data_IF_704942996011
#
_entry.id   IF_704942996011
#
_cell.length_a   1.000
_cell.length_b   1.000
_cell.length_c   1.000
_cell.angle_alpha   90.00
_cell.angle_beta   90.00
_cell.angle_gamma   90.00
#
_symmetry.space_group_name_H-M   'P 1'
#
loop_
_entity.id
_entity.type
_entity.pdbx_description
1 polymer ?
#
# COMPACT_ATOMS: atom_id res chain seq x y z
N UNK A 1 15.96 -25.18 16.82
CA UNK A 1 16.20 -24.51 15.38
C UNK A 1 14.98 -23.60 14.64
N UNK A 2 13.83 -24.50 15.17
CA UNK A 2 12.50 -23.77 14.64
C UNK A 2 12.88 -22.54 15.34
N UNK A 3 12.69 -22.26 16.71
CA UNK A 3 12.33 -20.72 17.33
C UNK A 3 13.06 -19.53 17.04
N UNK A 4 14.49 -19.91 16.42
CA UNK A 4 15.29 -18.89 15.77
C UNK A 4 14.81 -18.21 14.31
N UNK A 5 14.14 -19.41 14.15
CA UNK A 5 13.13 -18.89 12.19
C UNK A 5 11.96 -18.22 12.09
N UNK A 6 11.60 -18.44 13.50
CA UNK A 6 9.71 -17.98 13.63
C UNK A 6 10.29 -16.38 14.23
N UNK A 7 11.02 -16.29 14.99
CA UNK A 7 11.52 -14.46 15.59
C UNK A 7 12.00 -14.05 14.34
N UNK A 8 12.54 -14.58 13.32
CA UNK A 8 13.12 -13.75 12.19
C UNK A 8 12.55 -13.72 10.88
N UNK A 9 11.34 -14.22 10.65
CA UNK A 9 10.38 -14.09 9.57
C UNK A 9 9.00 -12.95 10.19
N UNK A 10 8.65 -12.96 10.98
CA UNK A 10 7.81 -11.26 11.38
C UNK A 10 9.00 -10.34 12.00
N UNK A 11 10.05 -10.64 12.29
CA UNK A 11 10.67 -8.85 12.48
C UNK A 11 11.21 -8.70 11.35
N UNK A 12 11.05 -9.11 9.61
CA UNK A 12 11.67 -8.76 8.34
C UNK A 12 10.33 -8.44 7.96
N UNK A 13 9.11 -7.97 7.82
CA UNK A 13 7.99 -7.31 7.99
C UNK A 13 8.21 -5.64 8.65
N UNK A 14 8.68 -6.12 10.23
CA UNK A 14 8.64 -4.59 10.84
C UNK A 14 9.85 -3.87 10.65
N UNK A 15 11.19 -4.60 10.37
CA UNK A 15 11.86 -4.27 9.81
C UNK A 15 12.36 -3.27 8.77
N UNK A 16 11.77 -3.68 7.71
CA UNK A 16 11.15 -3.48 6.18
C UNK A 16 10.32 -1.77 6.56
N UNK A 17 9.41 -1.82 7.35
CA UNK A 17 8.45 -0.52 8.22
C UNK A 17 9.18 0.14 8.55
N UNK A 18 10.44 -0.31 9.41
CA UNK A 18 11.12 0.78 10.21
C UNK A 18 12.23 1.74 9.41
N UNK A 19 12.64 0.36 8.41
CA UNK A 19 13.51 1.53 7.16
C UNK A 19 12.91 2.47 6.79
N UNK A 20 11.33 2.09 6.10
CA UNK A 20 10.21 2.85 5.42
C UNK A 20 10.29 3.99 6.40
N UNK A 21 10.26 4.26 7.32
CA UNK A 21 9.77 5.05 8.45
C UNK A 21 8.30 4.98 9.06
N UNK A 22 8.39 4.01 9.33
CA UNK A 22 7.04 3.70 10.43
C UNK A 22 5.69 3.16 8.88
N UNK A 23 5.37 3.34 7.91
CA UNK A 23 4.99 2.64 7.38
C UNK A 23 5.44 2.38 5.90
N UNK A 24 4.65 1.52 5.23
CA UNK A 24 5.01 1.03 3.44
C UNK A 24 3.82 1.21 2.30
N UNK A 25 4.65 1.74 1.11
CA UNK A 25 3.12 2.17 0.21
C UNK A 25 3.40 0.60 -0.85
N UNK A 26 2.43 -0.22 -0.79
CA UNK A 26 2.08 -1.08 -1.55
C UNK A 26 1.99 -0.48 -3.22
N UNK A 27 1.86 -1.21 -4.33
CA UNK A 27 1.25 -0.50 -5.58
C UNK A 27 0.42 -0.23 -5.77
N UNK A 28 -0.44 -0.33 -7.40
CA UNK A 28 -1.52 -0.33 -7.73
C UNK A 28 -2.22 -1.15 -8.82
N UNK A 29 -3.51 0.02 -8.81
CA UNK A 29 -3.74 -1.42 -10.40
C UNK A 29 -3.10 -1.61 -11.41
N UNK A 30 -2.70 -2.84 -11.51
CA UNK A 30 -1.87 -3.28 -12.66
C UNK A 30 -2.79 -2.72 -13.72
N UNK A 31 -3.91 -4.21 -13.63
CA UNK A 31 -4.19 -4.12 -15.25
C UNK A 31 -4.79 -2.44 -16.14
N UNK A 32 -5.21 -1.55 -14.60
CA UNK A 32 -5.60 -0.20 -15.19
C UNK A 32 -4.81 0.36 -15.58
N UNK A 33 -2.94 0.29 -15.38
CA UNK A 33 -2.26 1.39 -16.20
C UNK A 33 -1.71 0.36 -17.35
N UNK A 34 -1.81 -0.72 -16.99
CA UNK A 34 -1.81 -1.78 -18.53
C UNK A 34 -2.74 -1.39 -19.58
N UNK A 35 -3.89 -0.79 -19.26
CA UNK A 35 -4.35 -0.11 -20.30
C UNK A 35 -4.50 1.27 -20.58
N UNK A 36 -3.82 1.70 -19.82
CA UNK A 36 -3.62 3.15 -20.19
C UNK A 36 -2.15 3.46 -20.57
N UNK A 37 -1.25 2.32 -20.63
CA UNK A 37 -0.19 1.93 -22.01
C UNK A 37 -0.95 1.17 -23.30
N UNK A 38 -1.91 1.00 -23.50
CA UNK A 38 -2.58 0.44 -24.80
C UNK A 38 -2.63 -1.17 -24.82
N UNK A 39 -2.47 -1.48 -23.57
CA UNK A 39 -2.38 -3.08 -23.95
C UNK A 39 -4.28 -3.80 -23.96
N UNK A 40 -4.50 -4.61 -24.37
CA UNK A 40 -5.94 -4.92 -24.51
C UNK A 40 -6.10 -5.89 -23.59
N UNK A 41 -7.29 -6.04 -22.91
CA UNK A 41 -7.11 -7.11 -21.51
C UNK A 41 -8.27 -8.07 -21.66
N UNK A 42 -8.91 -8.14 -22.59
CA UNK A 42 -10.25 -8.55 -23.31
C UNK A 42 -10.06 -10.07 -23.34
N UNK A 43 -9.70 -11.03 -22.63
CA UNK A 43 -8.95 -12.38 -22.76
C UNK A 43 -9.39 -13.01 -21.16
N UNK A 44 -9.72 -13.80 -21.44
CA UNK A 44 -10.11 -14.58 -19.86
C UNK A 44 -8.63 -14.70 -18.74
N UNK A 45 -7.30 -14.83 -19.75
CA UNK A 45 -5.85 -14.37 -18.83
C UNK A 45 -5.93 -12.70 -18.19
N UNK A 46 -6.52 -11.85 -18.32
CA UNK A 46 -6.59 -10.55 -18.08
C UNK A 46 -4.98 -9.67 -18.18
N UNK A 47 -4.51 -9.68 -17.40
CA UNK A 47 -3.14 -9.16 -17.36
C UNK A 47 -1.88 -10.21 -17.74
N UNK A 48 -2.08 -11.39 -17.44
CA UNK A 48 -1.38 -12.57 -17.82
C UNK A 48 -1.09 -13.07 -18.87
N UNK A 49 -2.27 -12.34 -20.34
CA UNK A 49 -1.73 -12.44 -21.42
C UNK A 49 -0.82 -11.36 -21.74
N UNK A 50 -0.20 -10.24 -20.90
CA UNK A 50 0.62 -9.54 -21.16
C UNK A 50 2.19 -9.83 -20.84
N UNK A 51 2.23 -11.34 -19.96
CA UNK A 51 3.48 -11.92 -20.02
C UNK A 51 4.06 -13.11 -20.91
N UNK A 52 3.31 -12.78 -22.61
CA UNK A 52 3.06 -13.46 -23.27
C UNK A 52 3.62 -12.45 -24.24
N UNK A 53 2.70 -11.47 -24.60
CA UNK A 53 2.48 -10.62 -25.82
C UNK A 53 3.41 -8.89 -25.96
N UNK A 54 3.56 -8.83 -24.25
CA UNK A 54 3.78 -7.23 -23.86
C UNK A 54 4.86 -7.36 -22.79
N UNK A 55 5.47 -8.46 -22.30
CA UNK A 55 6.65 -8.19 -21.29
C UNK A 55 7.29 -6.84 -20.93
N UNK A 56 7.23 -6.45 -22.25
CA UNK A 56 7.91 -4.64 -22.26
C UNK A 56 6.90 -3.55 -21.10
N UNK A 57 5.39 -3.47 -21.52
CA UNK A 57 4.72 -2.67 -20.52
C UNK A 57 4.42 -3.92 -18.85
N UNK A 58 4.17 -4.90 -18.74
CA UNK A 58 4.81 -5.44 -17.25
C UNK A 58 5.81 -4.38 -16.63
N UNK A 59 7.02 -4.51 -17.33
CA UNK A 59 8.27 -4.12 -16.81
C UNK A 59 7.85 -2.32 -16.82
N UNK A 60 7.54 -1.83 -17.24
CA UNK A 60 7.07 -0.08 -17.89
C UNK A 60 6.10 -0.01 -16.38
N UNK A 61 5.58 -0.67 -16.10
CA UNK A 61 4.08 -0.41 -15.22
C UNK A 61 4.80 -0.57 -14.02
N UNK A 62 5.21 -1.40 -13.59
CA UNK A 62 6.40 -1.40 -12.25
C UNK A 62 7.36 -0.47 -12.33
N UNK A 63 7.53 -0.40 -13.15
CA UNK A 63 8.47 0.77 -13.13
C UNK A 63 7.92 2.70 -12.57
N UNK A 64 6.87 2.67 -13.30
CA UNK A 64 5.89 3.43 -13.09
C UNK A 64 5.52 3.81 -11.38
N UNK A 65 5.07 2.95 -10.95
CA UNK A 65 5.02 2.38 -9.79
C UNK A 65 6.09 3.15 -8.64
N UNK A 66 7.20 2.21 -9.11
CA UNK A 66 8.48 2.72 -7.78
C UNK A 66 8.96 4.22 -8.53
N UNK A 67 8.65 4.72 -9.38
CA UNK A 67 8.53 6.18 -9.40
C UNK A 67 7.35 7.13 -8.66
N UNK A 68 6.16 6.15 -8.81
CA UNK A 68 5.38 7.08 -8.19
C UNK A 68 5.74 6.91 -6.27
N UNK A 69 6.19 6.38 -6.05
CA UNK A 69 6.56 5.96 -4.82
C UNK A 69 6.51 4.47 -4.02
N UNK A 70 6.33 3.88 -4.52
CA UNK A 70 5.79 1.96 -4.05
C UNK A 70 7.00 1.49 -3.43
N UNK A 71 7.03 1.21 -1.99
CA UNK A 71 8.19 0.05 -1.47
C UNK A 71 8.01 -1.15 -1.94
N UNK A 72 6.86 -1.47 -1.96
CA UNK A 72 6.66 -3.11 -2.58
C UNK A 72 5.76 -2.89 -3.89
N UNK A 73 6.21 -3.66 -4.95
CA UNK A 73 5.45 -3.70 -6.25
C UNK A 73 5.23 -5.65 -6.33
N UNK A 74 3.63 -5.50 -6.88
CA UNK A 74 3.26 -6.89 -7.31
C UNK A 74 2.98 -7.61 -8.46
N UNK A 75 3.54 -8.18 -8.13
CA UNK A 75 3.95 -9.48 -10.21
C UNK A 75 2.71 -9.37 -10.33
N UNK A 76 2.77 -9.84 -11.82
CA UNK A 76 1.77 -9.77 -12.79
C UNK A 76 1.39 -11.43 -13.08
N UNK A 77 1.06 -11.80 -11.66
CA UNK A 77 0.96 -12.90 -11.37
C UNK A 77 -0.54 -14.01 -10.57
N UNK A 78 -1.38 -12.30 -10.36
CA UNK A 78 -2.64 -12.80 -9.76
C UNK A 78 -3.66 -13.71 -10.00
N UNK A 79 -3.64 -13.96 -11.70
CA UNK A 79 -4.38 -15.04 -12.80
C UNK A 79 -3.50 -15.70 -13.59
N UNK A 80 -2.35 -15.82 -13.43
CA UNK A 80 -1.36 -16.58 -14.09
C UNK A 80 -1.22 -18.22 -13.43
N UNK A 81 -2.05 -18.90 -13.97
CA UNK A 81 -1.75 -20.24 -13.29
C UNK A 81 -1.69 -21.70 -14.58
N UNK A 82 -1.31 -22.23 -14.31
CA UNK A 82 -0.90 -23.29 -15.21
C UNK A 82 -1.74 -24.10 -16.18
N UNK A 83 -2.98 -24.35 -15.13
CA UNK A 83 -4.13 -24.50 -15.85
C UNK A 83 -4.51 -23.68 -17.17
N UNK A 84 -4.72 -21.84 -16.80
CA UNK A 84 -5.31 -20.87 -17.76
C UNK A 84 -4.26 -21.09 -18.32
N UNK A 85 -2.99 -21.06 -18.61
CA UNK A 85 -2.16 -21.05 -19.49
C UNK A 85 -2.26 -22.45 -20.87
N UNK A 86 -2.60 -23.08 -19.44
CA UNK A 86 -2.47 -24.89 -20.84
C UNK A 86 -3.71 -24.85 -21.39
N UNK A 87 -4.87 -23.86 -21.21
CA UNK A 87 -6.41 -23.78 -21.98
C UNK A 87 -6.17 -22.57 -22.56
N UNK A 88 -4.96 -21.91 -23.01
CA UNK A 88 -4.72 -21.11 -24.02
C UNK A 88 -3.60 -21.96 -25.03
N UNK A 89 -3.34 -23.55 -24.88
CA UNK A 89 -2.40 -23.98 -25.61
C UNK A 89 -1.05 -24.00 -25.87
N UNK A 90 -0.57 -23.72 -24.35
CA UNK A 90 0.17 -23.45 -23.78
C UNK A 90 0.75 -25.06 -23.53
N UNK A 91 2.48 -25.43 -23.09
CA UNK A 91 2.63 -26.05 -22.60
C UNK A 91 2.83 -25.61 -21.64
N UNK A 92 2.51 -27.06 -19.84
CA UNK A 92 2.98 -26.94 -18.84
C UNK A 92 4.08 -26.02 -18.38
N UNK A 93 5.69 -26.63 -19.00
CA UNK A 93 6.85 -25.89 -18.58
C UNK A 93 6.89 -24.56 -19.50
N UNK A 94 6.30 -23.96 -20.46
CA UNK A 94 5.75 -22.72 -21.13
C UNK A 94 5.33 -22.37 -19.61
N UNK A 95 3.66 -22.40 -19.57
CA UNK A 95 3.31 -22.21 -18.17
C UNK A 95 3.96 -22.08 -16.80
N UNK A 96 4.96 -22.89 -16.95
CA UNK A 96 5.83 -22.38 -15.72
C UNK A 96 6.93 -21.92 -16.14
N UNK A 97 7.17 -21.09 -17.05
CA UNK A 97 8.34 -20.42 -17.49
C UNK A 97 7.81 -18.74 -17.55
N UNK A 98 6.67 -19.02 -17.76
CA UNK A 98 5.73 -17.17 -17.61
C UNK A 98 5.56 -17.08 -16.23
N UNK A 99 5.08 -18.13 -15.37
CA UNK A 99 5.22 -17.66 -13.82
C UNK A 99 6.47 -17.20 -13.47
N UNK A 100 8.22 -17.58 -13.37
CA UNK A 100 9.07 -17.30 -13.43
C UNK A 100 9.22 -15.92 -13.91
N UNK A 101 8.85 -15.59 -15.31
CA UNK A 101 8.83 -14.53 -15.94
C UNK A 101 8.38 -13.55 -15.26
N UNK A 102 7.25 -13.55 -14.52
CA UNK A 102 6.35 -12.53 -13.55
C UNK A 102 7.23 -11.62 -12.64
N UNK A 103 7.87 -12.90 -12.02
CA UNK A 103 8.67 -12.53 -10.89
C UNK A 103 9.61 -11.71 -11.48
N UNK A 104 10.46 -12.26 -12.54
CA UNK A 104 11.65 -11.33 -13.13
C UNK A 104 11.76 -10.65 -13.46
N UNK A 105 10.45 -10.03 -14.39
CA UNK A 105 9.89 -8.74 -14.45
C UNK A 105 10.10 -7.77 -13.60
N UNK A 106 9.63 -8.26 -12.30
CA UNK A 106 9.62 -7.62 -11.41
C UNK A 106 10.49 -7.25 -10.55
N UNK A 107 11.95 -8.22 -10.82
CA UNK A 107 12.87 -7.64 -10.17
C UNK A 107 14.06 -6.96 -11.14
N UNK A 108 13.86 -7.10 -11.86
CA UNK A 108 14.19 -6.06 -13.60
C UNK A 108 14.14 -4.73 -13.19
N UNK A 109 12.63 -4.84 -12.79
CA UNK A 109 12.19 -2.79 -12.93
C UNK A 109 12.94 -2.38 -11.50
N UNK A 110 12.93 -3.13 -10.33
CA UNK A 110 13.72 -2.78 -8.99
C UNK A 110 14.82 -2.46 -9.69
N UNK A 111 16.06 -3.11 -10.11
CA UNK A 111 17.71 -3.27 -9.92
C UNK A 111 17.49 -1.97 -11.28
N UNK A 112 16.72 -1.75 -12.13
CA UNK A 112 16.55 -0.19 -13.26
C UNK A 112 16.31 0.57 -12.65
N UNK A 113 15.33 0.58 -11.27
CA UNK A 113 15.26 1.87 -10.39
C UNK A 113 16.43 2.07 -9.63
N UNK A 114 17.11 0.72 -9.29
CA UNK A 114 18.24 0.81 -7.94
C UNK A 114 19.36 2.13 -9.19
N UNK A 115 19.64 1.40 -10.24
CA UNK A 115 20.87 1.52 -11.33
C UNK A 115 20.57 3.32 -11.33
N UNK A 116 19.60 3.67 -11.68
CA UNK A 116 19.04 4.88 -12.28
C UNK A 116 18.92 5.99 -11.16
N UNK A 117 18.59 5.68 -10.10
CA UNK A 117 18.72 6.58 -9.11
C UNK A 117 20.58 6.61 -7.98
N UNK A 118 20.88 6.16 -8.56
CA UNK A 118 22.73 5.82 -8.29
C UNK A 118 23.50 6.86 -9.44
N UNK A 119 22.56 6.39 -11.11
CA UNK A 119 23.63 7.39 -11.69
C UNK A 119 22.77 9.04 -12.24
N UNK A 120 21.66 9.35 -11.64
CA UNK A 120 21.28 10.70 -11.57
C UNK A 120 20.98 10.83 -10.31
N UNK A 121 21.66 12.43 -9.95
CA UNK A 121 21.74 12.87 -8.50
C UNK A 121 20.17 13.50 -7.99
N UNK A 122 19.30 12.14 -8.20
CA UNK A 122 18.23 12.61 -7.69
C UNK A 122 18.10 11.84 -6.43
N UNK A 123 17.93 12.91 -5.05
CA UNK A 123 16.31 12.78 -4.40
C UNK A 123 16.61 11.69 -3.49
N UNK A 124 17.35 10.87 -3.06
CA UNK A 124 17.48 9.65 -2.47
C UNK A 124 18.46 10.17 -1.54
N UNK A 125 17.70 10.65 -0.17
CA UNK A 125 18.75 10.46 1.28
C UNK A 125 19.84 10.87 1.30
N UNK A 126 20.82 11.91 1.41
CA UNK A 126 22.17 12.20 1.73
C UNK A 126 21.91 12.63 3.09
N UNK A 127 22.10 11.94 3.86
CA UNK A 127 22.56 11.65 5.66
C UNK A 127 23.91 11.36 5.58
N UNK A 128 24.73 12.01 5.86
CA UNK A 128 26.15 11.87 6.76
C UNK A 128 27.09 11.12 5.73
N UNK A 129 27.18 11.34 4.94
CA UNK A 129 27.85 10.12 3.65
C UNK A 129 27.52 8.66 3.81
N UNK A 130 26.51 8.16 4.20
CA UNK A 130 25.45 7.22 3.74
C UNK A 130 24.48 7.43 2.33
N UNK A 131 24.35 6.90 1.33
CA UNK A 131 23.45 6.77 0.32
C UNK A 131 22.40 5.45 0.83
N UNK A 132 21.11 6.30 1.67
CA UNK A 132 20.03 4.97 2.26
C UNK A 132 19.15 5.12 0.94
N UNK A 133 19.49 3.79 0.09
CA UNK A 133 18.39 3.68 -1.09
C UNK A 133 17.12 3.32 -0.29
N UNK A 134 16.00 3.81 -1.20
CA UNK A 134 14.90 3.73 -0.54
C UNK A 134 14.34 2.33 -0.60
N UNK A 135 14.29 1.38 0.45
CA UNK A 135 13.60 -0.19 0.26
C UNK A 135 12.69 -0.46 -0.54
N UNK A 136 12.64 -1.07 -1.70
CA UNK A 136 11.86 -1.77 -2.28
C UNK A 136 11.91 -3.72 -2.29
N UNK A 137 10.67 -4.26 -1.99
CA UNK A 137 10.50 -5.14 -2.07
C UNK A 137 9.37 -5.80 -3.15
N UNK A 138 9.46 -6.72 -3.87
CA UNK A 138 8.80 -7.98 -4.81
C UNK A 138 7.89 -8.61 -4.26
N UNK A 139 6.84 -9.00 -4.16
CA UNK A 139 5.73 -9.32 -4.07
C UNK A 139 5.19 -10.63 -5.25
N UNK A 140 5.52 -11.51 -4.80
CA UNK A 140 4.70 -12.41 -5.90
C UNK A 140 3.20 -12.72 -5.75
N UNK A 141 2.39 -12.38 -6.70
CA UNK A 141 1.21 -12.39 -6.26
C UNK A 141 0.66 -13.78 -6.52
N UNK A 142 -0.90 -14.50 -5.67
CA UNK A 142 -1.55 -15.57 -5.84
C UNK A 142 -2.49 -15.19 -5.50
N UNK A 143 -3.70 -15.03 -6.94
CA UNK A 143 -4.89 -15.11 -6.50
C UNK A 143 -5.67 -16.19 -6.14
N UNK A 144 -6.92 -15.64 -6.30
CA UNK A 144 -7.79 -17.02 -5.29
C UNK A 144 -8.25 -17.87 -6.51
N UNK A 145 -8.79 -19.05 -6.24
CA UNK A 145 -9.52 -19.90 -7.29
C UNK A 145 -10.30 -19.18 -8.19
N UNK A 146 -11.09 -18.41 -7.71
CA UNK A 146 -12.25 -17.58 -8.25
C UNK A 146 -11.61 -16.57 -9.36
N UNK A 147 -10.78 -16.10 -9.59
CA UNK A 147 -9.82 -15.23 -10.34
C UNK A 147 -9.63 -16.66 -11.67
N UNK A 148 -9.44 -17.88 -11.35
CA UNK A 148 -8.80 -18.43 -12.62
C UNK A 148 -10.04 -19.25 -13.80
N UNK A 149 -11.78 -18.93 -12.49
CA UNK A 149 -13.13 -19.01 -13.68
C UNK A 149 -13.31 -18.20 -13.49
N UNK A 150 -12.68 -16.83 -13.76
CA UNK A 150 -13.43 -15.48 -15.12
C UNK A 150 -14.83 -15.43 -14.69
N UNK A 151 -15.24 -15.83 -13.65
CA UNK A 151 -17.20 -15.82 -13.56
C UNK A 151 -17.67 -14.65 -12.32
N UNK A 152 -16.42 -14.02 -11.97
CA UNK A 152 -16.85 -13.35 -10.63
C UNK A 152 -16.83 -13.94 -9.27
N UNK A 153 -16.58 -15.16 -8.95
CA UNK A 153 -16.58 -16.08 -8.59
C UNK A 153 -15.26 -15.23 -7.21
N UNK A 154 -14.28 -14.44 -7.79
CA UNK A 154 -13.64 -13.80 -6.63
C UNK A 154 -14.27 -12.92 -5.48
N UNK A 155 -15.65 -12.54 -6.26
CA UNK A 155 -16.31 -11.25 -5.80
C UNK A 155 -17.53 -11.70 -5.00
N UNK A 156 -17.56 -12.88 -4.88
CA UNK A 156 -18.87 -14.04 -4.13
C UNK A 156 -18.05 -14.50 -2.81
N UNK A 157 -17.15 -15.01 -3.45
CA UNK A 157 -16.40 -16.47 -2.37
C UNK A 157 -16.80 -17.43 -2.78
N UNK A 158 -18.19 -18.49 -3.79
CA UNK A 158 -18.69 -19.07 -4.06
C UNK A 158 -18.48 -20.10 -4.63
N UNK A 159 -17.68 -21.02 -4.82
CA UNK A 159 -17.04 -21.99 -6.22
C UNK A 159 -17.99 -23.21 -6.24
N UNK A 160 -18.92 -23.20 -5.65
CA UNK A 160 -19.76 -24.46 -5.64
C UNK A 160 -19.17 -25.58 -4.22
N UNK A 161 -19.99 -26.67 -4.34
CA UNK A 161 -19.81 -27.96 -3.11
C UNK A 161 -18.82 -28.76 -3.70
N UNK A 162 -18.51 -29.04 -5.01
CA UNK A 162 -17.15 -29.57 -5.47
C UNK A 162 -15.58 -29.20 -5.28
N UNK A 163 -15.58 -28.12 -4.51
CA UNK A 163 -14.44 -27.32 -4.56
C UNK A 163 -14.11 -27.62 -2.86
N UNK A 164 -13.31 -28.50 -2.43
CA UNK A 164 -13.11 -29.23 -1.19
C UNK A 164 -11.17 -27.91 -1.02
N UNK A 165 -11.25 -28.42 0.30
CA UNK A 165 -10.12 -27.79 0.40
C UNK A 165 -8.57 -28.73 0.27
N UNK A 166 -8.74 -29.86 0.03
CA UNK A 166 -7.91 -30.74 -1.03
C UNK A 166 -7.60 -29.91 -2.79
N UNK A 167 -8.59 -29.79 -3.07
CA UNK A 167 -9.04 -28.92 -4.56
C UNK A 167 -8.44 -27.93 -4.67
N UNK A 168 -8.50 -26.65 -3.69
CA UNK A 168 -7.65 -25.78 -3.51
C UNK A 168 -6.18 -25.68 -2.97
N UNK A 169 -5.42 -26.98 -2.61
CA UNK A 169 -4.25 -27.19 -2.64
C UNK A 169 -3.89 -27.92 -3.48
N UNK A 170 -4.32 -28.82 -4.30
CA UNK A 170 -3.81 -29.32 -5.41
C UNK A 170 -3.84 -27.97 -6.74
N UNK A 171 -4.77 -26.98 -6.44
CA UNK A 171 -4.57 -26.09 -7.61
C UNK A 171 -3.47 -24.90 -7.19
N UNK A 172 -3.19 -24.92 -5.99
CA UNK A 172 -2.22 -23.84 -5.86
C UNK A 172 -0.61 -23.99 -5.66
N UNK A 173 -0.96 -25.34 -5.10
CA UNK A 173 1.15 -26.06 -4.99
C UNK A 173 1.80 -25.40 -5.84
N UNK A 174 1.58 -26.24 -6.85
CA UNK A 174 2.78 -26.17 -8.42
C UNK A 174 3.09 -24.70 -8.57
N UNK A 175 1.59 -23.30 -8.52
CA UNK A 175 2.19 -22.64 -8.78
C UNK A 175 2.89 -21.69 -6.99
N UNK A 176 2.54 -22.05 -5.88
CA UNK A 176 3.37 -21.85 -5.26
C UNK A 176 4.69 -22.43 -4.54
N UNK A 177 4.95 -23.15 -5.07
CA UNK A 177 6.51 -23.68 -5.06
C UNK A 177 7.32 -22.95 -6.31
N UNK A 178 6.43 -22.46 -7.72
CA UNK A 178 7.54 -21.99 -8.69
C UNK A 178 7.52 -20.79 -8.28
N UNK A 179 6.86 -19.40 -7.65
CA UNK A 179 6.88 -18.52 -7.51
C UNK A 179 7.73 -18.47 -6.37
N UNK A 180 8.07 -18.82 -5.38
CA UNK A 180 8.53 -19.16 -3.79
C UNK A 180 9.63 -19.24 -4.11
N UNK A 181 10.23 -19.75 -5.77
CA UNK A 181 11.70 -20.30 -5.91
C UNK A 181 12.31 -19.30 -6.93
N UNK A 182 11.21 -18.05 -7.57
CA UNK A 182 11.33 -16.88 -8.51
C UNK A 182 12.57 -16.20 -8.22
N UNK A 183 12.64 -15.98 -7.17
CA UNK A 183 13.36 -14.49 -6.50
C UNK A 183 12.62 -13.27 -5.99
N UNK A 184 11.55 -13.94 -5.61
CA UNK A 184 10.45 -12.65 -4.64
C UNK A 184 10.97 -12.76 -3.15
N UNK A 185 10.60 -11.38 -2.76
CA UNK A 185 10.95 -11.20 -1.35
C UNK A 185 9.44 -11.75 -0.30
N UNK A 186 8.74 -12.08 -1.26
CA UNK A 186 7.49 -12.74 -0.60
C UNK A 186 5.87 -13.08 -1.30
N UNK A 187 5.58 -13.85 -0.52
CA UNK A 187 3.75 -14.09 -1.88
C UNK A 187 2.52 -12.88 -1.44
N UNK A 188 2.00 -12.52 -1.60
CA UNK A 188 0.81 -12.32 -1.51
C UNK A 188 0.09 -12.86 -2.18
N UNK A 189 -0.61 -13.28 -0.59
CA UNK A 189 -2.20 -13.84 -1.33
C UNK A 189 -2.84 -13.43 -0.89
N UNK A 190 -3.57 -12.46 -2.64
CA UNK A 190 -4.77 -11.51 -2.52
C UNK A 190 -5.64 -11.98 -3.38
N UNK A 191 -7.13 -10.78 -2.59
CA UNK A 191 -8.04 -11.43 -3.25
C UNK A 191 -9.28 -12.73 -2.26
N UNK A 192 -8.64 -13.15 -1.36
CA UNK A 192 -9.27 -14.18 -0.63
C UNK A 192 -10.17 -13.88 0.08
N UNK A 193 -11.50 -14.95 -0.86
CA UNK A 193 -12.96 -14.31 -0.77
C UNK A 193 -13.48 -15.18 0.29
N UNK A 194 -12.95 -16.87 1.06
CA UNK A 194 -13.97 -17.20 1.93
C UNK A 194 -12.42 -17.85 3.42
N UNK A 195 -12.71 -18.53 3.72
CA UNK A 195 -12.13 -18.84 5.06
C UNK A 195 -11.35 -20.46 4.45
N UNK A 196 -12.03 -20.70 3.57
CA UNK A 196 -11.45 -22.13 3.05
C UNK A 196 -9.87 -22.63 2.61
N UNK A 197 -10.54 -21.24 1.80
CA UNK A 197 -9.03 -20.61 0.78
C UNK A 197 -7.85 -20.14 1.71
N UNK A 198 -8.20 -19.37 2.51
CA UNK A 198 -7.37 -18.91 3.68
C UNK A 198 -6.81 -20.16 4.50
N UNK A 199 -7.43 -21.40 4.59
CA UNK A 199 -6.54 -22.45 5.34
C UNK A 199 -6.21 -23.60 4.51
N UNK A 200 -6.70 -23.55 3.01
CA UNK A 200 -5.33 -23.95 2.04
C UNK A 200 -4.16 -23.47 2.13
N UNK A 201 -4.62 -21.85 1.63
CA UNK A 201 -3.22 -21.51 2.00
C UNK A 201 -2.04 -21.35 2.84
N UNK A 202 -2.84 -21.62 4.28
CA UNK A 202 -1.76 -21.72 5.27
C UNK A 202 -1.60 -23.10 5.73
N UNK A 203 -2.06 -24.28 5.20
CA UNK A 203 -1.79 -25.62 5.38
C UNK A 203 -0.31 -25.18 4.44
N UNK A 204 -0.59 -25.41 3.48
CA UNK A 204 0.38 -25.19 1.89
C UNK A 204 1.54 -24.66 2.37
N UNK A 205 1.61 -23.56 3.08
CA UNK A 205 2.98 -22.81 2.99
C UNK A 205 3.56 -24.27 4.66
N UNK A 206 2.74 -24.47 5.53
CA UNK A 206 3.62 -25.16 6.02
C UNK A 206 3.71 -27.01 5.54
N UNK A 207 2.92 -27.51 5.19
CA UNK A 207 3.68 -29.46 4.18
C UNK A 207 3.98 -28.84 3.11
N UNK A 208 4.43 -27.44 2.38
CA UNK A 208 5.49 -27.52 1.56
C UNK A 208 6.72 -27.00 1.88
N UNK A 209 6.82 -26.32 3.21
CA UNK A 209 7.65 -25.95 4.46
C UNK A 209 8.77 -24.45 3.78
N UNK A 210 7.62 -23.85 3.17
CA UNK A 210 7.90 -22.29 2.50
C UNK A 210 8.76 -21.94 3.63
N UNK A 211 9.77 -21.18 3.02
CA UNK A 211 10.90 -20.09 3.94
C UNK A 211 10.07 -18.97 3.26
N UNK A 212 9.95 -18.42 2.81
CA UNK A 212 9.59 -17.23 2.11
C UNK A 212 8.33 -16.89 2.93
N UNK A 213 8.49 -15.45 3.70
CA UNK A 213 7.48 -14.96 4.44
C UNK A 213 6.25 -14.50 2.88
N UNK A 214 4.98 -14.40 3.90
CA UNK A 214 3.89 -14.28 2.98
C UNK A 214 2.58 -13.56 3.58
N UNK A 215 2.00 -12.49 2.95
CA UNK A 215 0.88 -12.09 3.44
C UNK A 215 -0.53 -12.43 2.85
N UNK A 216 -1.69 -12.68 3.72
CA UNK A 216 -3.16 -12.85 3.25
C UNK A 216 -3.60 -11.52 3.49
N UNK A 217 -4.39 -10.92 2.41
CA UNK A 217 -5.55 -9.77 1.94
C UNK A 217 -6.67 -10.59 1.56
N UNK A 218 -7.71 -10.56 2.15
CA UNK A 218 -9.12 -10.64 1.92
C UNK A 218 -10.01 -9.80 1.17
N UNK A 219 -10.82 -10.50 0.84
CA UNK A 219 -12.17 -8.99 -0.29
C UNK A 219 -13.03 -9.33 0.46
N UNK A 220 -13.34 -7.98 1.04
CA UNK A 220 -14.70 -7.86 1.87
C UNK A 220 -16.16 -7.14 1.07
N UNK A 221 -17.31 -8.10 1.47
CA UNK A 221 -18.53 -7.21 1.11
C UNK A 221 -19.45 -6.29 2.01
N UNK A 222 -19.16 -6.34 3.29
CA UNK A 222 -18.93 -5.37 4.44
C UNK A 222 -17.94 -4.94 5.10
N UNK A 223 -18.28 -4.54 6.56
CA UNK A 223 -16.89 -3.78 7.29
C UNK A 223 -16.43 -5.05 8.51
N UNK A 224 -17.41 -6.75 8.50
CA UNK A 224 -16.67 -7.24 9.23
C UNK A 224 -17.12 -8.79 8.49
N UNK A 225 -17.21 -9.27 7.40
CA UNK A 225 -17.44 -10.29 6.95
C UNK A 225 -16.51 -10.38 5.26
N UNK A 226 -16.02 -11.51 4.90
CA UNK A 226 -15.44 -11.38 3.76
C UNK A 226 -16.45 -11.58 2.79
N UNK A 227 -16.55 -11.46 0.99
CA UNK A 227 -17.58 -11.83 0.40
C UNK A 227 -18.54 -13.02 0.11
N UNK A 228 -17.52 -14.52 0.62
CA UNK A 228 -18.80 -15.46 0.69
C UNK A 228 -19.68 -15.31 2.10
N UNK A 229 -19.28 -14.73 3.24
CA UNK A 229 -20.18 -14.23 4.01
C UNK A 229 -19.49 -14.73 5.78
N UNK A 230 -18.19 -15.64 5.63
CA UNK A 230 -17.42 -15.89 6.65
C UNK A 230 -16.71 -14.19 7.22
N UNK A 231 -16.40 -14.73 8.82
CA UNK A 231 -16.12 -13.76 9.95
C UNK A 231 -14.76 -13.43 9.64
N UNK A 232 -14.51 -12.03 8.96
CA UNK A 232 -12.68 -11.26 8.83
C UNK A 232 -12.58 -11.90 10.07
N UNK A 233 -12.58 -11.74 10.95
CA UNK A 233 -11.95 -12.29 12.37
C UNK A 233 -11.53 -13.80 12.39
N UNK A 234 -12.77 -14.64 12.04
CA UNK A 234 -11.73 -16.01 11.47
C UNK A 234 -10.93 -16.10 10.75
N UNK A 235 -11.17 -15.79 9.25
CA UNK A 235 -10.11 -15.17 8.39
C UNK A 235 -8.99 -14.90 8.64
N UNK A 236 -8.80 -13.66 9.60
CA UNK A 236 -7.49 -12.95 10.27
C UNK A 236 -6.74 -14.02 11.12
N UNK A 237 -7.58 -14.84 11.84
CA UNK A 237 -7.22 -16.09 13.15
C UNK A 237 -6.27 -16.91 12.12
N UNK A 238 -6.94 -17.92 11.29
CA UNK A 238 -6.19 -18.07 10.24
C UNK A 238 -4.94 -17.86 9.60
N UNK A 239 -4.78 -16.80 9.46
CA UNK A 239 -3.54 -16.17 8.89
C UNK A 239 -2.84 -15.37 9.78
N UNK A 240 -3.11 -15.48 11.21
CA UNK A 240 -2.63 -15.26 12.11
C UNK A 240 -1.72 -16.21 12.88
N UNK A 241 -2.20 -17.45 12.85
CA UNK A 241 -1.90 -18.84 13.12
C UNK A 241 -0.69 -19.38 12.22
N UNK A 242 -0.39 -18.52 11.39
CA UNK A 242 0.39 -19.35 10.29
C UNK A 242 1.81 -18.18 10.14
N UNK A 243 3.16 -19.12 10.49
CA UNK A 243 4.36 -18.72 10.96
C UNK A 243 4.73 -17.68 9.98
N UNK A 244 4.63 -18.08 8.60
CA UNK A 244 5.01 -17.60 7.30
C UNK A 244 4.26 -16.65 7.18
N UNK A 245 3.01 -16.26 7.46
CA UNK A 245 2.40 -14.80 7.10
C UNK A 245 2.90 -13.51 8.03
N UNK A 246 3.36 -12.66 7.34
CA UNK A 246 4.59 -11.42 8.14
C UNK A 246 3.07 -9.96 8.23
N UNK A 247 1.90 -10.35 7.41
CA UNK A 247 0.77 -9.11 7.42
C UNK A 247 -0.37 -9.83 7.00
N UNK A 248 -1.34 -9.18 7.26
CA UNK A 248 -3.06 -9.78 7.22
C UNK A 248 -3.67 -7.67 6.15
N UNK A 249 -4.32 -8.38 5.60
CA UNK A 249 -4.49 -7.02 5.28
C UNK A 249 -5.99 -7.12 4.71
N UNK A 250 -6.88 -6.87 3.59
CA UNK A 250 -7.97 -6.61 2.68
C UNK A 250 -7.20 -5.63 2.01
N UNK A 251 -7.86 -6.56 0.44
CA UNK A 251 -7.71 -5.50 -1.08
C UNK A 251 -9.13 -5.62 -1.48
N UNK A 252 -8.94 -5.03 -3.06
CA UNK A 252 -10.15 -4.85 -4.10
C UNK A 252 -11.88 -4.67 -2.95
N UNK A 253 -11.71 -4.04 -1.58
CA UNK A 253 -12.59 -3.91 -0.93
C UNK A 253 -12.92 -2.08 -1.65
N UNK A 254 -14.74 -1.80 -1.03
CA UNK A 254 -15.01 -0.82 -1.32
C UNK A 254 -14.28 0.05 0.21
N UNK A 255 -13.42 1.77 -0.19
CA UNK A 255 -12.61 2.09 0.91
C UNK A 255 -13.59 2.58 1.97
N UNK A 256 -15.11 2.93 2.10
CA UNK A 256 -16.27 2.70 3.10
C UNK A 256 -16.22 2.36 4.62
N UNK A 257 -15.54 0.18 3.87
CA UNK A 257 -15.38 -0.49 4.70
C UNK A 257 -14.18 -0.77 5.68
N UNK A 258 -12.91 -0.69 5.16
CA UNK A 258 -11.59 -0.45 5.65
C UNK A 258 -11.87 -0.23 7.03
N UNK A 259 -12.20 1.01 7.13
CA UNK A 259 -11.64 1.42 9.14
C UNK A 259 -12.21 0.63 10.21
N UNK A 260 -13.50 -0.18 9.33
CA UNK A 260 -14.11 -0.88 10.14
C UNK A 260 -13.24 -2.33 10.04
N UNK A 261 -12.89 -2.74 9.10
CA UNK A 261 -12.51 -4.16 8.93
C UNK A 261 -10.49 -4.19 9.76
N UNK A 262 -10.09 -2.91 9.61
CA UNK A 262 -9.05 -2.70 10.05
C UNK A 262 -9.14 -3.14 11.45
N UNK A 263 -10.26 -2.33 12.16
CA UNK A 263 -10.67 -2.47 13.79
C UNK A 263 -10.61 -3.80 14.07
N UNK A 264 -11.55 -4.71 13.01
CA UNK A 264 -11.86 -6.14 13.73
C UNK A 264 -10.53 -6.95 13.37
N UNK A 265 -9.54 -7.04 12.43
CA UNK A 265 -8.27 -7.58 12.30
C UNK A 265 -7.45 -7.41 13.22
N UNK A 266 -7.19 -6.27 14.02
CA UNK A 266 -6.70 -5.99 15.26
C UNK A 266 -6.79 -6.56 15.80
N UNK A 267 -8.10 -7.11 16.14
CA UNK A 267 -8.46 -8.03 17.22
C UNK A 267 -7.97 -9.64 16.72
N UNK A 268 -7.96 -10.00 15.32
CA UNK A 268 -7.14 -11.10 15.70
C UNK A 268 -5.86 -11.43 15.70
N UNK A 269 -5.27 -10.34 15.48
CA UNK A 269 -3.52 -9.98 14.90
C UNK A 269 -2.63 -8.72 15.73
N UNK A 270 -1.69 -8.99 16.39
CA UNK A 270 -0.46 -7.79 15.86
C UNK A 270 0.21 -7.77 15.18
N UNK A 271 0.11 -8.65 14.04
CA UNK A 271 1.03 -8.59 12.54
C UNK A 271 0.58 -7.24 11.95
N UNK A 272 1.66 -6.29 10.96
CA UNK A 272 1.30 -5.57 10.15
C UNK A 272 0.14 -5.63 9.36
N UNK A 273 -0.99 -4.29 9.14
CA UNK A 273 -2.01 -4.41 8.92
C UNK A 273 -1.99 -3.42 7.38
N UNK A 274 -2.21 -4.73 6.01
CA UNK A 274 -1.61 -3.70 4.73
C UNK A 274 -3.79 -4.04 4.09
N UNK A 275 -3.58 -2.68 3.50
CA UNK A 275 -4.70 -1.72 2.74
C UNK A 275 -4.64 -1.68 1.16
N UNK A 276 -5.22 -2.21 0.91
CA UNK A 276 -5.31 -1.09 -0.70
C UNK A 276 -6.20 -1.71 -1.56
N UNK A 277 -7.59 -0.32 -1.49
CA UNK A 277 -8.88 -1.13 -1.61
C UNK A 277 -8.76 -0.60 -3.09
N UNK A 278 -10.59 -0.64 -3.76
CA UNK A 278 -10.33 -0.19 -4.88
C UNK A 278 -10.87 1.65 -5.16
N UNK A 279 -10.64 1.88 -6.27
CA UNK A 279 -10.97 3.30 -6.27
C UNK A 279 -11.88 4.30 -5.56
N UNK A 280 -13.29 2.95 -5.54
CA UNK A 280 -14.24 3.30 -4.74
C UNK A 280 -15.93 2.72 -5.20
N UNK A 281 -15.33 2.13 -6.55
CA UNK A 281 -16.73 2.15 -7.35
C UNK A 281 -16.67 0.41 -7.64
N UNK A 282 -17.67 -0.19 -7.72
CA UNK A 282 -18.18 -1.64 -8.05
C UNK A 282 -18.02 -2.71 -8.90
N UNK A 283 -17.52 -3.77 -8.78
CA UNK A 283 -17.29 -4.23 -10.32
C UNK A 283 -18.71 -5.23 -10.40
N UNK A 284 -19.26 -5.55 -11.58
CA UNK A 284 -20.53 -5.53 -12.00
C UNK A 284 -19.60 -7.09 -12.90
N UNK A 285 -19.66 -8.03 -12.53
CA UNK A 285 -19.40 -9.92 -13.38
C UNK A 285 -20.00 -9.96 -14.31
N UNK A 286 -21.56 -9.59 -14.43
CA UNK A 286 -22.23 -10.13 -15.83
C UNK A 286 -21.65 -8.68 -16.71
N UNK A 287 -21.66 -7.66 -16.77
CA UNK A 287 -21.33 -6.70 -17.94
C UNK A 287 -20.11 -6.83 -17.68
N UNK A 288 -19.03 -7.45 -17.20
CA UNK A 288 -18.10 -6.89 -16.99
C UNK A 288 -17.22 -5.87 -17.52
N UNK A 289 -17.55 -4.85 -16.50
CA UNK A 289 -17.50 -3.66 -16.39
C UNK A 289 -17.85 -2.94 -14.67
N UNK A 290 -17.23 -1.75 -14.43
CA UNK A 290 -16.95 -1.47 -13.31
C UNK A 290 -18.14 -0.67 -13.43
N UNK A 291 -18.79 -0.29 -12.32
CA UNK A 291 -20.27 1.00 -12.07
C UNK A 291 -19.98 1.93 -10.71
N UNK A 292 -20.40 2.99 -10.97
CA UNK A 292 -20.26 3.78 -9.59
C UNK A 292 -21.48 3.18 -9.09
N UNK A 293 -20.61 3.09 -7.66
CA UNK A 293 -21.45 2.69 -6.26
C UNK A 293 -22.70 3.73 -6.13
N UNK A 294 -23.97 2.85 -6.07
CA UNK A 294 -25.11 3.65 -6.13
C UNK A 294 -25.20 4.05 -4.84
N UNK A 295 -24.51 4.41 -3.84
CA UNK A 295 -24.64 5.00 -2.34
C UNK A 295 -24.86 6.71 -2.67
N UNK A 296 -25.76 7.40 -1.46
CA UNK A 296 -25.34 8.65 -1.52
C UNK A 296 -24.39 9.27 -1.09
N UNK A 297 -23.51 8.65 -0.85
CA UNK A 297 -22.18 9.27 -0.47
C UNK A 297 -21.33 9.18 -1.67
N UNK A 298 -20.88 10.51 -2.57
CA UNK A 298 -19.94 10.60 -3.44
C UNK A 298 -18.63 10.31 -2.66
N UNK A 299 -17.75 8.98 -3.55
CA UNK A 299 -16.95 8.18 -2.52
C UNK A 299 -15.57 9.31 -2.71
N UNK A 300 -15.53 9.92 -1.51
CA UNK A 300 -13.87 10.49 -1.50
C UNK A 300 -12.66 10.12 -1.30
N UNK A 301 -11.83 10.51 -2.57
CA UNK A 301 -10.94 10.47 -2.51
C UNK A 301 -10.43 9.67 -1.48
N UNK A 302 -9.67 7.91 -1.43
CA UNK A 302 -9.18 6.94 -0.15
C UNK A 302 -8.21 8.06 0.10
N UNK A 303 -7.29 8.61 -0.67
CA UNK A 303 -5.96 8.87 -0.05
C UNK A 303 -6.34 10.05 0.99
N UNK A 304 -7.28 10.60 1.50
CA UNK A 304 -7.44 11.35 2.76
C UNK A 304 -8.08 10.12 3.96
N UNK A 305 -8.52 9.04 3.53
CA UNK A 305 -8.80 8.01 4.78
C UNK A 305 -7.53 7.12 5.33
N UNK A 306 -6.55 7.59 4.45
CA UNK A 306 -5.12 6.74 4.90
C UNK A 306 -4.34 7.05 6.32
N UNK A 307 -4.42 8.39 6.76
CA UNK A 307 -4.24 8.75 8.25
C UNK A 307 -5.71 8.13 9.01
N UNK A 308 -6.56 8.11 8.78
CA UNK A 308 -7.42 7.20 10.00
C UNK A 308 -6.79 6.02 9.95
N UNK A 309 -6.79 5.42 8.85
CA UNK A 309 -6.25 3.70 8.95
C UNK A 309 -4.96 3.75 9.73
N UNK A 310 -4.48 4.34 9.18
CA UNK A 310 -2.90 4.22 10.23
C UNK A 310 -2.76 4.56 11.65
N UNK A 311 -3.70 5.39 12.12
CA UNK A 311 -4.07 5.55 13.49
C UNK A 311 -5.18 4.17 14.03
N UNK A 312 -6.05 3.70 13.11
CA UNK A 312 -6.58 2.42 13.06
C UNK A 312 -5.39 1.09 13.31
N UNK A 313 -4.25 1.43 12.78
CA UNK A 313 -3.40 0.58 13.18
C UNK A 313 -2.72 -0.46 12.15
N UNK A 314 -2.70 0.32 10.76
CA UNK A 314 -2.89 0.03 9.50
C UNK A 314 -1.21 0.52 8.53
N UNK A 315 -0.20 -0.20 8.20
CA UNK A 315 0.92 0.16 8.19
C UNK A 315 1.53 0.00 6.56
N UNK A 316 0.75 -0.68 5.82
CA UNK A 316 0.66 -0.40 4.30
C UNK A 316 -0.36 -0.61 3.80
N UNK A 317 0.18 0.39 2.45
CA UNK A 317 -0.93 0.73 1.87
C UNK A 317 -0.48 0.88 0.49
N UNK A 318 -1.92 0.69 -0.23
CA UNK A 318 -1.80 0.97 -1.99
C UNK A 318 -2.57 1.08 -2.65
N UNK A 319 -3.10 0.68 -4.18
CA UNK A 319 -4.71 0.77 -4.39
C UNK A 319 -4.42 -0.61 -5.07
N UNK A 320 -5.91 -1.35 -5.41
CA UNK A 320 -6.28 -2.13 -6.49
C UNK A 320 -6.98 -1.69 -7.37
N UNK A 321 -7.66 -2.07 -7.87
CA UNK A 321 -8.64 -1.70 -9.13
C UNK A 321 -8.43 -0.23 -9.50
N UNK A 322 -8.24 0.22 -10.53
CA UNK A 322 -8.71 1.89 -10.94
C UNK A 322 -8.05 2.74 -10.04
N UNK A 323 -7.21 2.12 -9.50
CA UNK A 323 -5.95 3.07 -8.53
C UNK A 323 -4.77 3.02 -9.76
N UNK A 324 -4.22 4.36 -9.82
CA UNK A 324 -2.86 4.43 -10.73
C UNK A 324 -1.88 4.79 -10.19
N UNK A 325 -0.49 5.25 -10.85
CA UNK A 325 0.56 5.67 -10.99
C UNK A 325 0.26 6.69 -9.62
N UNK A 326 -0.62 7.74 -9.90
CA UNK A 326 -1.09 8.77 -9.40
C UNK A 326 -1.08 8.97 -7.89
N UNK A 327 -2.55 8.08 -8.03
CA UNK A 327 -3.33 7.66 -6.09
C UNK A 327 -2.23 7.06 -5.52
N UNK A 328 -0.89 5.96 -6.11
CA UNK A 328 0.21 5.85 -5.13
C UNK A 328 1.43 7.05 -5.04
N UNK A 329 1.02 8.11 -5.94
CA UNK A 329 2.08 8.87 -5.92
C UNK A 329 0.95 10.17 -4.13
N UNK A 330 -0.21 10.41 -4.42
CA UNK A 330 -0.77 10.84 -3.42
C UNK A 330 -0.57 10.30 -1.98
N UNK A 331 -0.64 8.87 -1.86
CA UNK A 331 -0.26 7.56 -0.54
C UNK A 331 0.75 8.01 -0.53
N UNK A 332 1.97 8.43 -0.95
CA UNK A 332 3.64 8.22 -0.78
C UNK A 332 3.94 9.03 -0.25
N UNK A 333 3.44 10.31 -0.85
CA UNK A 333 4.27 11.99 -0.59
C UNK A 333 3.00 12.61 -0.30
N UNK A 334 1.82 12.17 0.44
CA UNK A 334 0.70 13.28 0.57
C UNK A 334 0.45 14.31 -0.82
N UNK A 335 -0.96 14.95 -0.41
CA UNK A 335 -0.97 15.94 -1.27
C UNK A 335 -0.17 17.31 -0.81
N UNK A 336 0.80 17.29 -0.19
CA UNK A 336 1.54 18.50 0.64
C UNK A 336 2.00 18.94 -0.83
N UNK A 337 3.04 18.50 -1.95
CA UNK A 337 3.67 19.13 -3.31
C UNK A 337 2.69 19.59 -4.29
N UNK A 338 1.58 19.07 -4.60
CA UNK A 338 0.46 19.63 -5.33
C UNK A 338 -0.68 21.20 -4.21
N UNK A 339 -0.56 20.69 -2.91
CA UNK A 339 -0.75 22.27 -1.82
C UNK A 339 0.12 23.16 -2.41
N UNK A 340 1.30 22.85 -2.34
CA UNK A 340 2.57 23.75 -2.33
C UNK A 340 2.74 24.63 -3.82
N UNK A 341 2.01 23.79 -4.81
CA UNK A 341 2.44 24.45 -6.09
C UNK A 341 0.80 24.75 -6.15
N UNK A 342 -0.46 24.49 -5.74
CA UNK A 342 -1.69 25.72 -5.97
C UNK A 342 -1.19 26.47 -5.03
N UNK A 343 -0.75 26.81 -3.52
CA UNK A 343 -0.37 28.03 -2.74
C UNK A 343 0.29 29.20 -3.28
N UNK A 344 1.79 28.25 -4.68
CA UNK A 344 2.22 29.61 -5.47
C UNK A 344 1.53 29.96 -6.31
N UNK A 345 1.14 29.25 -6.90
CA UNK A 345 0.33 29.82 -8.36
C UNK A 345 -1.16 30.95 -7.84
N UNK A 346 -1.84 30.76 -6.60
CA UNK A 346 -2.60 31.63 -6.06
C UNK A 346 -1.96 32.41 -5.73
N UNK A 347 -0.67 32.61 -5.34
CA UNK A 347 0.46 33.90 -4.68
C UNK A 347 0.64 34.98 -6.17
N UNK A 348 0.68 34.07 -7.29
CA UNK A 348 1.64 34.20 -8.42
C UNK A 348 0.20 35.27 -9.13
N UNK A 349 -1.44 34.80 -8.92
CA UNK A 349 -2.12 35.53 -9.94
C UNK A 349 -2.78 36.34 -8.46
N UNK A 350 -2.12 37.09 -7.43
CA UNK A 350 -2.41 37.84 -6.93
C UNK A 350 -3.60 38.06 -5.65
N UNK A 351 -4.02 36.43 -5.86
CA UNK A 351 -4.48 36.21 -4.87
C UNK A 351 -4.05 36.11 -2.86
N UNK A 352 -4.38 36.89 -2.17
CA UNK A 352 -4.53 36.73 -1.04
C UNK A 352 -4.35 35.87 -0.24
N UNK A 353 -4.09 34.79 0.12
CA UNK A 353 -4.65 33.35 1.20
C UNK A 353 -5.35 34.54 2.53
N UNK A 354 -6.09 33.46 2.82
CA UNK A 354 -6.73 33.63 4.11
C UNK A 354 -6.62 32.26 5.28
N UNK A 355 -7.04 32.40 6.44
CA UNK A 355 -7.11 31.26 7.34
C UNK A 355 -7.17 29.72 6.80
N UNK A 356 -8.65 29.62 5.97
CA UNK A 356 -8.62 28.41 5.57
C UNK A 356 -7.61 27.89 4.83
N UNK A 357 -7.06 29.03 3.57
CA UNK A 357 -6.21 28.19 3.20
C UNK A 357 -5.14 27.92 3.35
N UNK A 358 -4.18 28.09 4.28
CA UNK A 358 -3.11 28.13 5.16
C UNK A 358 -3.19 26.78 6.32
N UNK A 359 -4.23 26.44 6.34
CA UNK A 359 -5.06 25.44 7.35
C UNK A 359 -5.36 23.98 6.32
N UNK A 360 -5.97 24.33 4.86
CA UNK A 360 -5.38 23.49 3.92
C UNK A 360 -4.36 22.98 3.31
N UNK A 361 -3.28 24.00 3.59
CA UNK A 361 -1.72 23.71 3.19
C UNK A 361 -1.04 22.74 4.41
N UNK A 362 -1.52 23.56 5.91
CA UNK A 362 -0.79 22.86 6.66
C UNK A 362 -1.17 21.10 6.94
N UNK A 363 -2.38 20.87 6.44
CA UNK A 363 -3.37 19.64 6.66
C UNK A 363 -2.82 19.20 5.80
N UNK A 364 -2.74 19.00 4.32
CA UNK A 364 -2.11 18.51 3.09
C UNK A 364 -0.14 18.03 3.29
N UNK A 365 0.86 19.65 3.84
CA UNK A 365 1.56 19.22 4.65
C UNK A 365 1.99 18.28 5.57
N UNK A 366 0.75 18.08 6.62
CA UNK A 366 0.76 17.03 7.72
C UNK A 366 0.01 15.51 6.91
N UNK A 367 -0.27 15.29 6.40
CA UNK A 367 -0.47 14.38 5.31
C UNK A 367 0.23 14.22 4.63
N UNK A 368 1.41 14.60 4.65
CA UNK A 368 2.27 14.48 3.57
C UNK A 368 3.61 13.01 4.02
N UNK A 369 3.53 11.95 3.54
CA UNK A 369 4.34 11.10 4.47
C UNK A 369 6.02 11.68 4.13
N UNK A 370 6.66 10.87 4.78
CA UNK A 370 8.02 11.27 4.84
C UNK A 370 9.07 11.27 3.65
N UNK A 371 8.91 12.54 3.26
CA UNK A 371 10.01 13.31 2.92
C UNK A 371 11.06 14.38 3.43
N UNK A 372 12.37 14.09 3.36
CA UNK A 372 12.77 15.31 4.37
C UNK A 372 13.44 16.28 3.12
N UNK A 373 12.08 17.45 3.17
CA UNK A 373 11.69 18.45 2.68
C UNK A 373 12.48 19.50 3.59
N UNK A 374 13.38 20.24 3.39
CA UNK A 374 13.71 21.81 4.12
C UNK A 374 12.76 22.47 4.03
N UNK A 375 12.13 22.62 2.44
CA UNK A 375 11.10 23.24 2.02
C UNK A 375 9.99 23.22 2.67
N UNK A 376 9.12 22.08 2.56
CA UNK A 376 8.24 21.47 3.14
C UNK A 376 7.94 22.35 5.19
N UNK A 377 8.95 21.24 5.57
CA UNK A 377 9.00 22.06 6.77
C UNK A 377 9.54 23.34 7.35
N UNK A 378 10.03 24.47 5.94
CA UNK A 378 9.83 26.00 5.86
C UNK A 378 8.30 26.94 5.46
N UNK A 379 7.69 25.72 4.68
CA UNK A 379 6.51 26.32 3.93
C UNK A 379 5.59 25.93 5.50
N UNK A 380 5.44 25.11 5.99
CA UNK A 380 5.10 24.84 7.50
C UNK A 380 4.60 25.66 8.06
N UNK A 381 6.13 25.78 8.40
CA UNK A 381 6.61 26.97 9.85
C UNK A 381 5.73 28.15 9.45
N UNK A 382 6.03 29.11 8.08
CA UNK A 382 5.48 30.24 7.62
C UNK A 382 3.62 29.82 7.83
N UNK A 383 3.18 28.98 7.40
CA UNK A 383 1.77 28.64 6.96
C UNK A 383 1.46 28.86 8.56
N UNK A 384 1.74 28.33 9.25
CA UNK A 384 1.54 27.78 10.90
C UNK A 384 1.80 29.66 11.42
N UNK A 385 3.07 30.56 11.32
CA UNK A 385 3.05 32.01 11.91
C UNK A 385 2.00 32.39 11.09
N UNK A 386 1.27 32.81 10.14
CA UNK A 386 0.54 33.46 9.23
C UNK A 386 -1.07 33.26 10.30
N UNK A 387 -1.35 31.56 10.11
CA UNK A 387 -2.45 31.32 10.95
C UNK A 387 -2.80 31.83 12.29
N UNK A 388 -1.08 31.68 13.04
CA UNK A 388 -1.58 32.73 14.50
C UNK A 388 -1.72 33.97 14.23
N UNK A 389 -1.46 34.66 13.57
CA UNK A 389 -1.40 35.92 13.28
C UNK A 389 -3.05 36.30 12.62
N UNK A 390 -3.25 35.40 12.01
CA UNK A 390 -4.74 35.63 11.12
C UNK A 390 -5.83 34.82 11.68
N UNK A 391 -5.72 33.81 12.83
CA UNK A 391 -6.66 33.29 13.36
C UNK A 391 -5.71 32.95 14.61
N UNK A 392 -6.11 33.58 16.43
CA UNK A 392 -4.89 33.25 16.99
C UNK A 392 -5.66 32.03 17.74
N UNK A 393 -7.15 32.36 17.68
CA UNK A 393 -7.92 31.42 18.59
C UNK A 393 -7.88 29.75 18.32
N UNK A 394 -7.09 29.67 17.29
CA UNK A 394 -6.99 28.16 16.65
C UNK A 394 -5.79 27.19 17.19
N UNK A 395 -6.42 26.03 18.29
CA UNK A 395 -5.64 25.54 18.38
C UNK A 395 -5.09 24.56 18.11
N UNK A 396 -5.25 23.95 17.31
CA UNK A 396 -5.21 23.12 16.06
C UNK A 396 -4.14 23.14 15.02
N UNK A 397 -3.35 24.44 15.10
CA UNK A 397 -1.80 24.40 14.34
C UNK A 397 -0.74 23.88 15.02
N UNK A 398 -0.71 23.68 16.30
CA UNK A 398 0.62 22.75 17.18
C UNK A 398 0.66 21.39 16.61
N UNK A 399 -0.69 20.89 16.54
CA UNK A 399 -0.57 19.06 16.04
C UNK A 399 -0.52 18.78 15.31
N UNK A 400 -1.07 19.73 13.90
CA UNK A 400 -0.50 19.71 12.64
C UNK A 400 1.06 19.63 12.26
N UNK A 401 1.82 20.90 12.96
CA UNK A 401 3.10 21.48 13.18
C UNK A 401 3.77 20.55 13.43
N UNK A 402 3.24 19.46 15.02
CA UNK A 402 4.07 18.51 15.68
C UNK A 402 4.66 17.13 14.23
N UNK A 403 3.10 17.23 13.58
CA UNK A 403 3.12 15.89 12.90
C UNK A 403 3.98 15.94 12.05
N UNK A 404 4.53 16.89 11.39
CA UNK A 404 5.29 17.89 10.03
C UNK A 404 6.49 17.61 10.57
N UNK A 405 7.02 18.04 11.75
CA UNK A 405 8.03 17.91 12.23
C UNK A 405 8.43 16.61 12.57
N UNK A 406 7.41 16.01 13.10
CA UNK A 406 7.53 14.40 13.78
C UNK A 406 8.63 13.56 12.70
N UNK A 407 7.61 13.66 11.10
CA UNK A 407 8.40 13.53 10.05
C UNK A 407 9.86 13.60 9.61
N UNK A 408 10.26 14.91 10.16
CA UNK A 408 11.51 15.46 9.88
C UNK A 408 12.43 14.96 10.79
N UNK A 409 12.18 14.61 12.04
CA UNK A 409 12.71 13.87 13.57
C UNK A 409 13.56 12.98 12.67
N UNK A 410 15.09 12.92 11.83
CA UNK A 410 16.49 11.90 11.97
C UNK A 410 17.21 13.01 11.66
N UNK A 411 17.40 14.32 11.44
CA UNK A 411 18.41 15.02 11.38
C UNK A 411 19.03 15.46 12.06
N UNK A 412 20.58 15.10 12.48
CA UNK A 412 21.29 15.71 13.96
C UNK A 412 21.42 17.69 13.06
N UNK A 413 21.18 18.23 13.52
CA UNK A 413 21.89 19.65 12.99
C UNK A 413 23.02 19.96 13.02
N UNK A 414 23.86 20.11 11.90
CA UNK A 414 25.75 20.81 11.95
C UNK A 414 25.89 21.81 13.18
N UNK A 415 26.39 21.69 13.91
CA UNK A 415 27.07 22.75 14.86
C UNK A 415 27.40 23.97 14.51
N UNK A 416 25.87 24.84 14.86
CA UNK A 416 26.60 26.32 14.43
C UNK A 416 25.34 26.86 14.27
N UNK A 417 24.60 26.47 13.70
CA UNK A 417 22.79 26.95 13.27
C UNK A 417 21.46 26.68 14.43
N UNK A 418 20.89 27.46 15.41
CA UNK A 418 20.11 27.14 15.93
C UNK A 418 19.21 26.39 15.46
N UNK A 419 18.88 24.81 16.27
CA UNK A 419 17.94 24.28 15.20
C UNK A 419 16.43 24.81 15.65
N UNK A 420 15.46 24.25 14.90
CA UNK A 420 14.23 24.75 14.51
C UNK A 420 13.48 24.03 16.16
N UNK A 421 14.51 23.07 16.62
CA UNK A 421 13.80 22.47 18.13
C UNK A 421 14.29 23.72 19.12
N UNK A 422 15.51 24.60 18.98
CA UNK A 422 15.60 25.44 20.07
C UNK A 422 14.34 26.81 19.56
N UNK A 423 13.64 26.91 18.54
CA UNK A 423 12.90 27.88 18.47
C UNK A 423 11.31 27.73 19.15
N UNK A 424 11.06 26.02 18.74
CA UNK A 424 10.11 25.19 19.61
C UNK A 424 9.77 25.35 21.12
N UNK A 425 10.90 25.17 21.54
CA UNK A 425 11.11 25.27 23.26
C UNK A 425 11.50 26.30 23.66
N UNK A 426 11.85 27.85 23.04
CA UNK A 426 11.70 28.59 23.56
C UNK A 426 9.73 29.40 23.15
N UNK A 427 9.12 29.14 21.84
CA UNK A 427 7.97 29.44 21.88
C UNK A 427 6.97 28.73 22.86
N UNK A 428 7.14 27.55 22.89
CA UNK A 428 6.45 26.57 23.49
C UNK A 428 6.45 27.30 25.31
N UNK A 429 7.74 27.63 25.69
CA UNK A 429 7.98 28.22 26.97
C UNK A 429 7.11 29.44 27.03
N UNK A 430 7.38 30.35 26.44
CA UNK A 430 7.10 31.47 26.49
C UNK A 430 5.47 31.39 26.70
N UNK A 431 4.32 30.99 25.80
CA UNK A 431 3.56 30.26 25.83
C UNK A 431 2.79 29.74 26.91
N UNK A 432 3.77 28.63 27.41
CA UNK A 432 3.34 27.83 28.43
C UNK A 432 3.28 28.70 29.86
N UNK A 433 4.64 29.66 29.81
CA UNK A 433 4.99 30.43 30.92
C UNK A 433 3.47 31.40 31.04
N UNK A 434 2.86 31.75 29.93
CA UNK A 434 1.71 32.65 29.84
C UNK A 434 0.34 32.04 29.94
N UNK A 435 0.20 30.79 29.69
CA UNK A 435 -1.02 29.48 30.35
C UNK A 435 -0.81 29.73 31.42
N UNK A 436 0.30 29.34 32.10
CA UNK A 436 0.56 29.50 33.98
C UNK A 436 -0.23 30.76 34.31
N UNK A 437 -0.16 31.63 33.53
CA UNK A 437 -1.13 32.71 34.45
C UNK A 437 -2.17 33.10 34.77
N UNK A 438 -3.28 32.07 33.34
CA UNK A 438 -4.31 32.10 33.45
C UNK A 438 -5.53 30.88 34.01
N UNK A 439 -4.47 29.76 34.62
CA UNK A 439 -5.11 28.69 35.77
C UNK A 439 -4.88 28.87 37.20
N UNK A 440 -5.21 29.98 37.40
CA UNK A 440 -5.77 30.09 39.12
C UNK A 440 -7.73 29.99 39.01
N UNK A 441 -8.05 29.05 39.07
CA UNK A 441 -9.39 29.23 39.68
C UNK A 441 -9.34 27.07 40.22
#
# INVERSE_FOLDING_TARGET
>A
MELGIVETSSRLMTDFLQKCGGYAVVDGGFATELERHGADLNDPLWSAKCLISSPHLVRKVHLDYLHAGANIIITASYQATIQGFVAKGLSEEEAELLLRRSVEIACEAREIYYDKCTTKGSLDYIESGNVSRRPVLVAASIGSYGAYLADGSEYSGKYGDAVSLKTLKDFHRRRLQILAKSGADLIAFETIPNKLEAKAYAELLEEEEMKIPAWFSFNSKDAINVVSGDSILECASIADSCKRVVAVGINCTPPRFIHGLVLCIQKATSKPIVIYPNSGETYNAELKQWVKSSGVVVDEDFVSCIGKWREAGASLFGGCCRTTPNTIRAISRGNGDEAIEFFNKMLQQGSKPHGVVFVGLLTALSHSGCLPDTQKCSVAAYTAERLAELEPERTGIHVLLSNIYGCCKGQATPKGERSPQNAWIKLGRDQWKNLRVHVRC
#
